data_IF_998621753605
#
_entry.id   IF_998621753605
#
_cell.length_a   1.000
_cell.length_b   1.000
_cell.length_c   1.000
_cell.angle_alpha   90.00
_cell.angle_beta   90.00
_cell.angle_gamma   90.00
#
_symmetry.space_group_name_H-M   'P 1'
#
loop_
_entity.id
_entity.type
_entity.pdbx_description
1 polymer ?
#
# COMPACT_ATOMS: atom_id res chain seq x y z
N UNK A 1 18.40 26.35 -19.91
CA UNK A 1 18.41 25.15 -20.24
C UNK A 1 17.22 25.01 -20.02
N UNK A 2 16.39 23.85 -21.11
CA UNK A 2 14.92 23.64 -21.29
C UNK A 2 14.74 22.13 -20.88
N UNK A 3 14.60 21.83 -19.88
CA UNK A 3 14.69 19.83 -18.68
C UNK A 3 13.07 19.49 -19.18
N UNK A 4 13.64 19.34 -20.81
CA UNK A 4 12.18 18.51 -21.19
C UNK A 4 12.63 16.96 -21.60
N UNK A 5 11.62 16.41 -20.09
CA UNK A 5 12.00 14.67 -20.44
C UNK A 5 10.77 14.44 -20.93
N UNK A 6 10.57 14.02 -22.17
CA UNK A 6 9.87 13.42 -22.99
C UNK A 6 9.71 11.74 -22.96
N UNK A 7 9.24 11.12 -22.17
CA UNK A 7 9.23 9.35 -22.75
C UNK A 7 8.22 9.41 -22.85
N UNK A 8 7.85 9.09 -24.18
CA UNK A 8 6.98 8.27 -25.57
C UNK A 8 6.20 7.37 -24.51
N UNK A 9 6.27 6.81 -23.51
CA UNK A 9 6.38 5.56 -23.06
C UNK A 9 6.00 5.30 -21.67
N UNK A 10 6.12 6.44 -20.46
CA UNK A 10 6.21 6.22 -19.17
C UNK A 10 4.62 6.12 -19.10
N UNK A 11 4.60 5.34 -17.97
CA UNK A 11 3.14 4.98 -16.52
C UNK A 11 3.04 5.94 -16.20
N UNK A 12 1.65 6.74 -16.93
CA UNK A 12 1.10 8.15 -16.30
C UNK A 12 0.58 8.31 -15.30
N UNK A 13 0.86 8.98 -13.93
CA UNK A 13 -0.04 9.55 -13.26
C UNK A 13 -0.82 10.66 -13.04
N UNK A 14 -2.00 10.18 -13.18
CA UNK A 14 -3.15 11.72 -13.12
C UNK A 14 -4.07 12.28 -11.82
N UNK A 15 -3.63 13.49 -11.16
CA UNK A 15 -4.15 13.46 -9.64
C UNK A 15 -3.33 14.45 -9.16
N UNK A 16 -3.31 14.28 -7.61
CA UNK A 16 -2.57 14.61 -6.74
C UNK A 16 -2.66 13.42 -5.63
N UNK A 17 -0.64 13.22 -5.74
CA UNK A 17 -0.29 11.79 -4.64
C UNK A 17 -0.18 12.45 -3.05
N UNK A 18 -0.58 11.56 -2.47
CA UNK A 18 -1.15 11.88 -0.99
C UNK A 18 -0.52 10.92 -0.49
N UNK A 19 -0.01 10.49 0.58
CA UNK A 19 0.54 9.85 1.71
C UNK A 19 0.12 9.85 3.16
N UNK A 20 0.12 8.44 3.77
CA UNK A 20 -0.71 7.97 4.79
C UNK A 20 0.56 6.96 5.83
N UNK A 21 0.39 7.47 7.09
CA UNK A 21 1.56 7.11 8.00
C UNK A 21 0.19 6.35 8.80
N UNK A 22 2.03 5.73 9.71
CA UNK A 22 1.05 5.04 11.07
C UNK A 22 1.58 3.74 11.62
N UNK A 23 1.09 3.09 12.04
CA UNK A 23 1.31 1.77 12.95
C UNK A 23 1.25 0.44 12.53
N UNK A 24 1.81 0.18 12.50
CA UNK A 24 2.06 -2.31 12.88
C UNK A 24 1.07 -2.16 13.99
N UNK A 25 0.25 -2.98 13.78
CA UNK A 25 -0.67 -3.30 14.87
C UNK A 25 -0.44 -5.12 15.20
N UNK A 26 0.15 -5.89 13.72
CA UNK A 26 -0.07 -7.21 14.56
C UNK A 26 1.04 -7.63 13.57
N UNK A 27 1.90 -8.88 13.60
CA UNK A 27 2.02 -9.57 12.34
C UNK A 27 1.65 -11.08 12.68
N UNK A 28 1.11 -11.95 11.94
CA UNK A 28 0.51 -13.17 12.16
C UNK A 28 1.73 -14.37 10.66
N UNK A 29 2.46 -15.54 11.40
CA UNK A 29 3.61 -15.82 10.48
C UNK A 29 2.51 -17.39 9.90
N UNK A 30 3.15 -17.48 9.11
CA UNK A 30 2.49 -18.69 8.57
C UNK A 30 3.77 -19.66 7.59
N UNK A 31 3.44 -21.12 6.92
CA UNK A 31 4.55 -21.58 6.14
C UNK A 31 4.94 -21.21 5.00
N UNK A 32 3.63 -20.63 4.68
CA UNK A 32 3.56 -19.59 2.82
C UNK A 32 3.80 -18.22 3.06
N UNK A 33 4.02 -17.88 4.17
CA UNK A 33 4.32 -15.98 4.54
C UNK A 33 3.43 -15.91 6.10
N UNK A 34 2.32 -14.90 5.70
CA UNK A 34 1.55 -13.84 6.66
C UNK A 34 0.88 -13.15 6.64
N UNK A 35 0.60 -12.87 7.49
CA UNK A 35 -0.34 -11.27 7.96
C UNK A 35 0.55 -9.68 8.65
N UNK A 36 -0.16 -8.63 7.94
CA UNK A 36 0.71 -7.61 8.66
C UNK A 36 -0.95 -6.69 8.93
N UNK A 37 -0.71 -6.66 9.63
CA UNK A 37 -2.16 -5.33 10.34
C UNK A 37 -1.57 -4.26 10.87
N UNK A 38 -1.91 -2.88 10.31
CA UNK A 38 -1.88 -2.02 10.74
C UNK A 38 -2.78 -0.80 10.79
N UNK A 39 -3.11 0.59 11.39
CA UNK A 39 -3.86 1.40 11.79
C UNK A 39 -2.76 2.99 11.38
N UNK A 40 -3.75 4.13 10.77
CA UNK A 40 -3.35 5.01 10.61
C UNK A 40 -4.35 6.42 10.19
N UNK A 41 -3.96 7.22 9.64
CA UNK A 41 -5.37 8.25 9.42
C UNK A 41 -5.04 8.86 7.84
N UNK A 42 -5.83 8.61 6.65
CA UNK A 42 -5.86 9.02 5.67
C UNK A 42 -6.34 10.19 5.12
N UNK A 43 -6.52 11.18 5.73
CA UNK A 43 -7.40 12.05 5.69
C UNK A 43 -9.03 12.05 5.41
N UNK A 44 -9.30 11.87 4.36
CA UNK A 44 -10.39 12.56 3.94
C UNK A 44 -11.22 11.07 3.97
N UNK A 45 -10.06 9.93 4.34
CA UNK A 45 -11.11 8.34 4.60
C UNK A 45 -11.06 8.54 5.72
N UNK A 46 -10.41 9.43 6.75
CA UNK A 46 -10.42 9.12 8.25
C UNK A 46 -9.88 7.93 8.64
N UNK A 47 -10.03 7.53 10.07
CA UNK A 47 -9.17 6.37 10.58
C UNK A 47 -9.64 4.95 9.96
N UNK A 48 -8.16 4.56 9.23
CA UNK A 48 -7.93 3.64 8.04
C UNK A 48 -7.39 2.43 9.07
N UNK A 49 -7.95 0.87 8.79
CA UNK A 49 -7.48 -0.50 8.73
C UNK A 49 -7.00 -0.97 7.35
N UNK A 50 -6.00 -1.33 7.58
CA UNK A 50 -4.93 -2.19 6.06
C UNK A 50 -4.49 -3.75 6.84
N UNK A 51 -4.84 -4.51 5.75
CA UNK A 51 -4.34 -5.47 6.34
C UNK A 51 -3.38 -5.88 5.11
N UNK A 52 -2.02 -6.74 4.75
CA UNK A 52 -1.48 -7.64 3.89
C UNK A 52 -1.69 -8.64 4.12
N UNK A 53 -2.06 -9.40 3.53
CA UNK A 53 -1.81 -11.07 2.99
C UNK A 53 -0.80 -11.43 2.14
N UNK A 54 0.43 -11.94 2.92
CA UNK A 54 1.47 -12.00 2.15
C UNK A 54 1.86 -13.46 1.86
N UNK A 55 2.81 -13.62 0.41
CA UNK A 55 2.53 -15.13 0.09
C UNK A 55 3.98 -14.87 -0.42
N UNK A 56 4.98 -15.80 0.37
CA UNK A 56 6.37 -16.39 -0.42
C UNK A 56 6.57 -16.24 -1.55
N UNK A 57 7.67 -16.26 -2.17
CA UNK A 57 8.26 -16.57 -3.47
C UNK A 57 8.86 -18.13 -3.44
N UNK A 58 8.88 -19.00 -3.74
CA UNK A 58 9.08 -20.31 -2.86
C UNK A 58 11.14 -20.74 -3.92
N UNK A 59 11.29 -19.27 -4.56
CA UNK A 59 12.46 -19.02 -5.21
C UNK A 59 12.70 -18.07 -4.88
N UNK A 60 12.37 -17.63 -3.83
CA UNK A 60 13.20 -15.99 -3.11
C UNK A 60 12.74 -16.35 -1.83
N UNK A 61 13.79 -15.50 -0.64
CA UNK A 61 14.12 -15.68 0.43
C UNK A 61 13.28 -14.22 0.86
N UNK A 62 13.80 -13.46 0.02
CA UNK A 62 12.90 -11.96 0.43
C UNK A 62 12.05 -11.06 -0.71
N UNK A 63 11.03 -11.76 -0.96
CA UNK A 63 10.42 -11.40 -1.94
C UNK A 63 9.03 -12.01 -1.78
N UNK A 64 7.98 -12.01 -2.45
CA UNK A 64 6.09 -12.41 -2.93
C UNK A 64 5.24 -11.68 -3.37
N UNK A 65 4.12 -12.40 -3.81
CA UNK A 65 2.73 -11.66 -3.58
C UNK A 65 1.97 -11.00 -2.08
N UNK A 66 1.14 -10.45 -2.37
CA UNK A 66 0.32 -10.20 -1.42
C UNK A 66 -0.94 -9.66 -2.00
N UNK A 67 -2.19 -10.02 -0.96
CA UNK A 67 -3.32 -9.70 -1.29
C UNK A 67 -3.84 -8.61 -0.20
N UNK A 68 -4.52 -7.71 -0.29
CA UNK A 68 -4.91 -6.76 0.86
C UNK A 68 -6.00 -5.87 0.96
N UNK A 69 -6.63 -5.44 1.96
CA UNK A 69 -7.34 -4.59 2.06
C UNK A 69 -7.32 -3.39 2.78
N UNK A 70 -7.84 -2.51 2.61
CA UNK A 70 -8.15 -0.96 3.16
C UNK A 70 -9.21 -0.54 3.57
N UNK A 71 -9.39 -0.07 4.81
CA UNK A 71 -10.86 0.55 5.30
C UNK A 71 -10.59 1.83 6.15
N UNK A 72 -11.36 2.63 5.34
CA UNK A 72 -11.31 4.12 6.14
C UNK A 72 -13.17 4.34 6.73
N UNK A 73 -12.52 4.68 7.83
CA UNK A 73 -13.98 5.16 8.56
C UNK A 73 -13.84 7.06 8.77
N UNK A 74 -14.52 7.91 8.61
CA UNK A 74 -14.83 9.00 8.46
C UNK A 74 -15.06 9.70 9.93
N UNK A 75 -15.26 10.96 10.37
CA UNK A 75 -15.41 11.31 11.66
C UNK A 75 -17.00 11.86 11.71
N UNK A 76 -17.57 11.70 10.30
CA UNK A 76 -19.11 11.08 9.84
C UNK A 76 -19.98 10.22 10.05
N UNK A 77 -19.18 8.67 9.81
CA UNK A 77 -19.01 7.33 9.24
C UNK A 77 -18.85 6.92 8.74
N UNK A 78 -19.11 7.68 7.33
CA UNK A 78 -18.76 7.17 6.17
C UNK A 78 -17.62 6.09 5.99
N UNK A 79 -17.47 4.66 5.11
CA UNK A 79 -16.95 3.84 4.94
C UNK A 79 -16.49 3.74 3.56
N UNK A 80 -15.20 3.97 3.54
CA UNK A 80 -14.60 3.28 1.76
C UNK A 80 -13.96 2.44 2.02
N UNK A 81 -13.86 1.53 1.26
CA UNK A 81 -12.80 0.47 1.53
C UNK A 81 -12.00 0.02 0.00
N UNK A 82 -10.40 -0.24 -0.05
CA UNK A 82 -9.95 -0.78 -0.90
C UNK A 82 -9.37 -1.88 -0.86
N UNK A 83 -9.80 -2.48 -2.17
CA UNK A 83 -8.91 -3.77 -1.99
C UNK A 83 -7.56 -3.63 -2.94
N UNK A 84 -6.40 -4.81 -2.45
CA UNK A 84 -5.48 -4.37 -2.81
C UNK A 84 -4.61 -5.73 -3.41
N UNK A 85 -3.91 -5.74 -4.54
CA UNK A 85 -3.07 -6.78 -4.95
C UNK A 85 -1.51 -6.55 -5.58
N UNK A 86 -0.54 -6.91 -5.15
CA UNK A 86 0.46 -6.37 -5.25
C UNK A 86 1.75 -7.24 -5.22
N UNK A 87 3.11 -7.09 -5.25
CA UNK A 87 3.94 -7.83 -4.71
C UNK A 87 4.93 -6.62 -3.42
N UNK A 88 5.94 -7.39 -2.86
CA UNK A 88 6.14 -6.96 -1.57
C UNK A 88 8.32 -8.04 -1.92
N UNK A 89 9.00 -7.37 -1.51
CA UNK A 89 10.33 -7.19 -1.08
C UNK A 89 10.65 -6.46 0.36
N UNK A 90 11.80 -7.85 0.42
CA UNK A 90 12.54 -7.24 1.77
C UNK A 90 13.84 -7.00 1.90
N UNK A 91 14.17 -5.61 2.85
CA UNK A 91 15.78 -5.48 2.62
C UNK A 91 16.20 -5.13 4.32
N UNK A 92 16.52 -5.73 4.92
CA UNK A 92 16.88 -5.81 6.32
C UNK A 92 15.40 -6.04 7.24
N UNK A 93 15.08 -4.86 8.02
CA UNK A 93 13.76 -4.68 8.59
C UNK A 93 12.94 -4.48 8.10
N UNK A 94 12.93 -4.11 6.81
CA UNK A 94 12.28 -2.26 5.68
C UNK A 94 11.05 -3.68 4.36
N UNK A 95 10.09 -3.89 4.71
CA UNK A 95 9.19 -4.60 3.54
C UNK A 95 9.01 -3.09 2.54
N UNK A 96 9.12 -3.22 1.20
CA UNK A 96 8.76 -2.15 0.40
C UNK A 96 7.68 -3.05 -0.22
N UNK A 97 6.43 -2.68 -0.81
CA UNK A 97 5.18 -3.06 -1.02
C UNK A 97 5.19 -1.95 -2.74
N UNK A 98 4.44 -3.08 -3.19
CA UNK A 98 3.66 -2.15 -4.65
C UNK A 98 2.76 -2.74 -4.91
N UNK A 99 1.43 -2.03 -5.25
CA UNK A 99 -0.35 -2.63 -5.31
C UNK A 99 -0.70 -2.24 -6.49
N UNK A 100 -1.92 -2.39 -6.99
CA UNK A 100 -2.51 -1.79 -7.97
C UNK A 100 -4.09 -1.80 -6.73
N UNK A 101 -4.29 -0.67 -6.40
CA UNK A 101 -5.66 0.08 -5.52
C UNK A 101 -6.90 0.14 -6.24
N UNK A 102 -7.53 -0.86 -5.76
CA UNK A 102 -9.51 -0.49 -6.21
C UNK A 102 -10.38 0.18 -5.18
N UNK A 103 -10.73 1.07 -5.30
CA UNK A 103 -11.19 2.13 -3.96
C UNK A 103 -12.91 1.94 -4.39
N UNK A 104 -13.97 1.46 -3.16
CA UNK A 104 -15.16 1.85 -3.35
C UNK A 104 -15.87 3.28 -4.30
N UNK A 105 -15.16 3.99 -3.86
CA UNK A 105 -15.38 5.63 -4.12
C UNK A 105 -15.21 5.50 -5.83
N UNK A 106 -14.64 4.83 -6.48
CA UNK A 106 -14.39 4.69 -7.45
C UNK A 106 -12.55 5.45 -8.10
N UNK A 107 -11.91 5.42 -6.87
CA UNK A 107 -10.87 5.48 -7.31
C UNK A 107 -9.50 4.77 -7.41
N UNK A 108 -8.63 4.12 -8.78
CA UNK A 108 -7.59 3.28 -8.67
C UNK A 108 -6.46 4.01 -8.02
N UNK A 109 -5.77 3.64 -7.99
CA UNK A 109 -4.10 4.01 -7.23
C UNK A 109 -3.38 2.83 -7.48
N UNK A 110 -2.30 3.36 -8.05
CA UNK A 110 -0.78 2.64 -7.89
C UNK A 110 -0.15 2.81 -6.54
N UNK A 111 -0.20 2.02 -5.47
CA UNK A 111 0.40 2.44 -4.20
C UNK A 111 1.67 1.79 -3.88
N UNK A 112 2.65 2.66 -3.55
CA UNK A 112 3.73 2.19 -2.57
C UNK A 112 3.92 1.98 -1.15
N UNK A 113 4.66 1.25 -0.69
CA UNK A 113 4.40 1.03 0.91
C UNK A 113 5.82 0.73 1.27
N UNK A 114 6.12 0.79 2.69
CA UNK A 114 7.14 0.83 3.37
C UNK A 114 6.97 0.24 4.57
N UNK A 115 7.33 -0.65 5.11
CA UNK A 115 6.53 -1.00 6.08
C UNK A 115 8.12 -1.75 7.25
N UNK A 116 8.54 -0.75 8.23
CA UNK A 116 8.95 -0.93 9.59
C UNK A 116 8.96 -1.59 10.24
N UNK A 117 9.91 -2.99 10.46
CA UNK A 117 9.43 -4.02 11.13
C UNK A 117 9.89 -3.55 12.42
N UNK A 118 11.36 -3.06 12.29
CA UNK A 118 11.95 -2.68 13.53
C UNK A 118 10.97 -1.92 14.38
N UNK A 119 10.50 -0.62 14.01
CA UNK A 119 10.18 0.57 14.41
C UNK A 119 8.39 0.60 14.20
N UNK A 120 7.67 -0.59 13.90
CA UNK A 120 6.30 -0.98 13.62
C UNK A 120 5.53 0.11 13.11
N UNK A 121 6.54 1.07 12.06
CA UNK A 121 5.53 2.20 11.07
C UNK A 121 5.64 1.12 9.64
N UNK A 122 4.79 2.41 8.98
CA UNK A 122 4.87 2.00 7.83
C UNK A 122 4.50 3.57 7.62
N UNK A 123 4.83 3.44 5.45
CA UNK A 123 4.27 4.73 5.20
C UNK A 123 3.61 3.93 3.96
N UNK A 124 2.61 4.41 3.50
CA UNK A 124 1.62 4.30 1.86
C UNK A 124 1.77 5.69 0.90
N UNK A 125 2.33 5.39 -0.34
CA UNK A 125 2.01 6.70 -1.34
C UNK A 125 1.01 6.53 -1.96
N UNK A 126 -0.07 6.77 -2.55
CA UNK A 126 -0.57 6.60 -3.41
C UNK A 126 -0.45 7.27 -4.59
N UNK A 127 -0.37 7.06 -5.83
CA UNK A 127 -0.79 7.62 -7.41
C UNK A 127 -1.61 7.30 -8.21
N UNK A 128 -2.75 8.27 -7.98
CA UNK A 128 -3.58 7.80 -8.69
C UNK A 128 -4.04 7.36 -10.23
N UNK A 129 -4.63 6.86 -10.66
CA UNK A 129 -4.26 6.26 -12.09
C UNK A 129 -5.29 6.89 -13.28
N UNK A 130 -4.99 7.40 -14.20
CA UNK A 130 -6.55 7.76 -15.35
C UNK A 130 -7.27 7.13 -15.30
N UNK A 131 -8.02 7.99 -15.52
CA UNK A 131 -9.72 7.25 -15.38
C UNK A 131 -10.55 6.91 -16.63
#
# INVERSE_FOLDING_TARGET
>A
LLTGSSSLLAFEITGETFSVEGTVTGVELTADGGTINAVGNAGRYGKVFLTWNMTLNPNSDSQGAFTGRGMGIDDDGNREAGSRYGVWRRSGTTITTFSLDDVTDGNQNLCRSTIDLHNNTFTMTFYPLPK
#
